data_IF_787629799576
#
_entry.id   IF_787629799576
#
_cell.length_a   1.000
_cell.length_b   1.000
_cell.length_c   1.000
_cell.angle_alpha   90.00
_cell.angle_beta   90.00
_cell.angle_gamma   90.00
#
_symmetry.space_group_name_H-M   'P 1'
#
loop_
_entity.id
_entity.type
_entity.pdbx_description
1 polymer ?
#
# COMPACT_ATOMS: atom_id res chain seq x y z
N UNK A 1 -16.96 1.70 2.51
CA UNK A 1 -16.73 1.18 3.84
C UNK A 1 -17.14 0.01 4.10
N UNK A 2 -18.40 -0.29 4.06
CA UNK A 2 -19.24 -1.50 4.30
C UNK A 2 -18.57 -3.14 3.23
N UNK A 3 -18.60 -3.06 2.29
CA UNK A 3 -17.91 -3.76 1.13
C UNK A 3 -16.34 -4.15 1.96
N UNK A 4 -15.58 -3.05 2.43
CA UNK A 4 -14.55 -3.46 3.00
C UNK A 4 -14.10 -4.20 4.42
N UNK A 5 -15.21 -3.87 4.75
CA UNK A 5 -15.51 -4.89 5.95
C UNK A 5 -15.87 -6.20 5.95
N UNK A 6 -16.74 -6.22 4.91
CA UNK A 6 -17.07 -7.49 4.43
C UNK A 6 -16.01 -8.73 4.05
N UNK A 7 -14.78 -7.78 2.87
CA UNK A 7 -13.32 -8.54 2.74
C UNK A 7 -13.12 -8.41 3.79
N UNK A 8 -13.14 -7.82 4.87
CA UNK A 8 -12.55 -8.14 6.57
C UNK A 8 -12.96 -9.40 6.98
N UNK A 9 -14.21 -9.40 7.27
CA UNK A 9 -14.88 -10.20 7.73
C UNK A 9 -14.42 -11.74 7.59
N UNK A 10 -14.68 -11.48 6.00
CA UNK A 10 -13.68 -12.93 4.96
C UNK A 10 -12.33 -12.99 5.34
N UNK A 11 -11.59 -12.39 4.73
CA UNK A 11 -10.24 -12.52 5.86
C UNK A 11 -9.93 -12.83 7.12
N UNK A 12 -10.46 -12.59 7.64
CA UNK A 12 -10.85 -12.97 9.60
C UNK A 12 -10.75 -15.19 9.36
N UNK A 13 -11.81 -14.77 8.52
CA UNK A 13 -12.37 -16.60 8.61
C UNK A 13 -10.99 -17.11 7.56
N UNK A 14 -10.97 -16.56 7.10
CA UNK A 14 -9.57 -17.70 6.48
C UNK A 14 -8.34 -18.20 6.96
N UNK A 15 -7.59 -19.40 6.80
CA UNK A 15 -6.35 -20.18 7.37
C UNK A 15 -4.94 -18.91 7.07
N UNK A 16 -4.41 -18.65 7.68
CA UNK A 16 -3.44 -17.95 7.23
C UNK A 16 -2.49 -18.08 6.64
N UNK A 17 -2.51 -19.23 6.22
CA UNK A 17 -1.40 -19.99 5.38
C UNK A 17 -2.15 -20.03 3.68
N UNK A 18 -3.46 -19.17 3.08
CA UNK A 18 -3.69 -19.28 2.19
C UNK A 18 -3.33 -18.38 1.09
N UNK A 19 -3.26 -18.36 0.10
CA UNK A 19 -2.74 -17.47 -1.07
C UNK A 19 -3.71 -16.51 -1.20
N UNK A 20 -5.17 -17.03 -1.40
CA UNK A 20 -6.56 -16.62 -1.16
C UNK A 20 -6.38 -15.39 -0.14
N UNK A 21 -5.66 -15.32 0.94
CA UNK A 21 -5.45 -14.62 1.90
C UNK A 21 -4.09 -13.36 2.08
N UNK A 22 -3.33 -13.65 1.58
CA UNK A 22 -2.52 -12.61 0.89
C UNK A 22 -3.58 -11.90 0.03
N UNK A 23 -3.77 -12.43 -1.17
CA UNK A 23 -4.71 -11.28 -1.87
C UNK A 23 -5.75 -11.06 -1.69
N UNK A 24 -6.39 -11.01 -0.24
CA UNK A 24 -7.30 -10.23 0.28
C UNK A 24 -6.67 -9.30 1.31
N UNK A 25 -5.39 -9.52 1.90
CA UNK A 25 -4.71 -8.57 2.39
C UNK A 25 -4.45 -7.69 1.32
N UNK A 26 -3.76 -7.71 0.21
CA UNK A 26 -3.61 -6.70 -0.42
C UNK A 26 -4.53 -6.04 -0.86
N UNK A 27 -6.03 -6.56 -1.20
CA UNK A 27 -7.45 -5.60 -1.36
C UNK A 27 -7.80 -4.58 -0.54
N UNK A 28 -7.18 -5.36 0.78
CA UNK A 28 -7.86 -4.72 2.28
C UNK A 28 -6.83 -3.22 2.48
N UNK A 29 -5.52 -3.79 2.12
CA UNK A 29 -5.00 -2.28 1.95
C UNK A 29 -4.93 -1.20 0.92
N UNK A 30 -5.28 -1.99 0.03
CA UNK A 30 -5.38 -0.44 -1.52
C UNK A 30 -6.37 -0.07 -1.53
N UNK A 31 -7.66 -1.40 -0.57
CA UNK A 31 -8.94 -0.37 -0.59
C UNK A 31 -8.95 0.93 0.79
N UNK A 32 -8.23 0.30 1.82
CA UNK A 32 -8.09 1.39 3.07
C UNK A 32 -7.79 2.35 2.42
N UNK A 33 -6.35 2.35 1.70
CA UNK A 33 -5.99 3.79 1.53
C UNK A 33 -6.59 4.39 0.62
N UNK A 34 -7.65 3.88 -0.75
CA UNK A 34 -8.40 4.21 -1.00
C UNK A 34 -9.65 5.21 -0.65
N UNK A 35 -10.35 4.74 0.48
CA UNK A 35 -11.37 5.20 1.12
C UNK A 35 -10.75 6.22 2.12
N UNK A 36 -8.93 6.04 2.77
CA UNK A 36 -8.50 6.94 3.27
C UNK A 36 -8.76 8.82 2.62
N UNK A 37 -7.89 8.65 1.23
CA UNK A 37 -7.99 9.56 0.08
C UNK A 37 -9.34 10.13 0.31
N UNK A 38 -9.83 9.55 -0.11
CA UNK A 38 -11.64 9.76 -0.01
C UNK A 38 -12.14 10.55 1.34
N UNK A 39 -11.91 10.13 2.13
CA UNK A 39 -12.47 10.69 3.52
C UNK A 39 -11.40 12.13 3.85
N UNK A 40 -9.94 12.21 3.07
CA UNK A 40 -9.20 13.50 2.98
C UNK A 40 -9.79 14.45 2.21
N UNK A 41 -10.38 14.16 0.83
CA UNK A 41 -11.05 14.62 0.16
C UNK A 41 -12.63 15.57 0.88
N UNK A 42 -13.82 14.87 1.41
CA UNK A 42 -14.45 15.33 1.80
C UNK A 42 -14.03 15.88 3.01
N UNK A 43 -12.85 16.05 4.20
CA UNK A 43 -12.28 16.91 4.88
C UNK A 43 -12.31 18.37 4.57
N UNK A 44 -11.77 18.05 3.36
CA UNK A 44 -11.30 19.58 2.28
C UNK A 44 -12.51 19.67 1.95
N UNK A 45 -13.55 19.65 1.48
CA UNK A 45 -14.90 20.16 1.16
C UNK A 45 -15.75 20.33 2.55
N UNK A 46 -15.59 19.39 3.39
CA UNK A 46 -16.00 20.17 5.03
C UNK A 46 -15.37 21.69 5.14
N UNK A 47 -14.11 21.79 5.34
CA UNK A 47 -13.56 22.78 5.48
C UNK A 47 -14.13 24.16 4.71
N UNK A 48 -14.09 23.47 3.54
CA UNK A 48 -14.74 24.73 2.53
C UNK A 48 -16.01 25.06 2.66
N UNK A 49 -17.26 23.92 3.10
CA UNK A 49 -18.15 24.65 3.75
C UNK A 49 -18.42 25.42 4.79
N UNK A 50 -17.25 25.07 5.85
CA UNK A 50 -17.43 25.91 7.24
C UNK A 50 -16.78 26.83 7.04
N UNK A 51 -15.95 27.78 5.60
CA UNK A 51 -15.28 28.79 5.45
C UNK A 51 -17.15 30.00 4.97
N UNK A 52 -18.08 29.45 4.12
CA UNK A 52 -18.94 30.01 3.65
C UNK A 52 -20.25 29.23 4.06
N UNK A 53 -20.88 28.98 5.28
CA UNK A 53 -22.26 27.88 5.65
C UNK A 53 -22.98 28.43 4.72
N UNK A 54 -23.59 29.28 4.67
CA UNK A 54 -24.50 30.53 3.87
C UNK A 54 -24.65 29.89 2.64
N UNK A 55 -23.81 30.07 1.62
CA UNK A 55 -23.68 29.70 0.62
C UNK A 55 -24.03 28.27 0.31
N UNK A 56 -24.03 27.01 1.19
CA UNK A 56 -23.69 25.53 0.82
C UNK A 56 -25.12 25.31 1.64
N UNK A 57 -26.13 26.40 2.47
CA UNK A 57 -27.38 25.79 3.19
C UNK A 57 -27.28 25.12 4.45
N UNK A 58 -25.75 24.68 4.89
CA UNK A 58 -25.47 23.62 5.46
C UNK A 58 -25.19 24.49 6.99
N UNK A 59 -26.06 23.70 8.00
CA UNK A 59 -26.07 23.91 9.85
C UNK A 59 -24.67 23.39 10.19
N UNK A 60 -24.67 23.93 11.78
CA UNK A 60 -23.31 23.83 12.42
C UNK A 60 -23.41 22.74 12.90
N UNK A 61 -24.52 21.72 12.78
CA UNK A 61 -25.14 20.53 13.30
C UNK A 61 -24.99 19.74 12.76
N UNK A 62 -25.20 19.81 10.84
CA UNK A 62 -24.64 19.17 9.96
C UNK A 62 -23.37 18.60 9.88
N UNK A 63 -22.09 20.25 9.91
CA UNK A 63 -20.55 19.76 9.34
C UNK A 63 -20.63 19.49 10.64
N UNK A 64 -20.92 19.24 12.45
CA UNK A 64 -20.21 18.45 12.91
C UNK A 64 -20.22 16.90 12.84
N UNK A 65 -21.99 16.46 12.69
CA UNK A 65 -21.94 15.32 11.61
C UNK A 65 -20.88 14.87 10.87
N UNK A 66 -21.00 15.75 9.95
CA UNK A 66 -20.14 15.49 8.65
C UNK A 66 -18.88 15.16 9.60
N UNK A 67 -17.80 15.83 10.03
CA UNK A 67 -16.41 16.20 10.83
C UNK A 67 -16.55 14.45 11.67
N UNK A 68 -17.52 14.52 12.04
CA UNK A 68 -17.56 12.98 13.38
C UNK A 68 -17.37 12.02 11.96
N UNK A 69 -18.51 12.10 11.08
CA UNK A 69 -18.25 11.06 10.42
C UNK A 69 -17.02 10.55 9.52
N UNK A 70 -16.24 11.78 9.25
CA UNK A 70 -14.61 11.65 8.35
C UNK A 70 -14.11 10.87 9.41
N UNK A 71 -13.82 11.57 10.58
CA UNK A 71 -12.88 11.08 11.64
C UNK A 71 -13.09 9.66 12.12
N UNK A 72 -14.23 8.96 12.46
CA UNK A 72 -14.73 7.71 12.30
C UNK A 72 -14.68 6.62 12.07
N UNK A 73 -14.68 7.47 9.85
CA UNK A 73 -14.02 6.63 8.94
C UNK A 73 -12.84 6.69 8.86
N UNK A 74 -11.87 7.44 9.04
CA UNK A 74 -10.39 7.22 9.24
C UNK A 74 -10.14 6.46 10.32
N UNK A 75 -10.72 6.29 11.45
CA UNK A 75 -9.96 5.73 12.64
C UNK A 75 -10.42 4.31 12.27
N UNK A 76 -11.70 3.77 11.21
CA UNK A 76 -11.79 2.61 11.08
C UNK A 76 -11.10 2.14 9.98
N UNK A 77 -10.45 2.66 9.30
CA UNK A 77 -9.53 2.15 8.07
C UNK A 77 -8.06 2.04 8.71
N UNK A 78 -7.56 3.05 9.49
CA UNK A 78 -6.11 2.55 10.26
C UNK A 78 -6.34 1.22 10.92
N UNK A 79 -7.35 1.50 11.63
CA UNK A 79 -7.31 -0.05 13.11
C UNK A 79 -7.63 -1.32 11.73
N UNK A 80 -8.34 -1.06 10.62
CA UNK A 80 -8.08 -2.21 9.36
C UNK A 80 -6.80 -2.48 8.89
N UNK A 81 -6.41 -1.45 8.36
CA UNK A 81 -4.92 -1.73 7.52
C UNK A 81 -3.81 -2.01 9.18
N UNK A 82 -4.22 -1.33 9.92
CA UNK A 82 -2.42 -2.13 11.04
C UNK A 82 -3.18 -3.47 11.63
N UNK A 83 -4.36 -3.99 11.62
CA UNK A 83 -4.88 -5.13 11.91
C UNK A 83 -4.71 -6.40 10.57
N UNK A 84 -4.43 -5.94 9.28
CA UNK A 84 -3.67 -6.57 8.24
C UNK A 84 -2.42 -6.91 8.41
N UNK A 85 -1.95 -6.16 8.85
CA UNK A 85 -0.38 -5.26 8.61
C UNK A 85 0.08 -6.51 9.29
N UNK A 86 0.12 -6.14 10.90
CA UNK A 86 0.50 -7.10 11.83
C UNK A 86 0.16 -8.40 11.08
N UNK A 87 -0.99 -9.08 11.28
CA UNK A 87 -1.54 -10.60 10.34
C UNK A 87 -0.24 -10.83 9.10
N UNK A 88 0.02 -9.90 8.79
CA UNK A 88 0.89 -10.32 7.80
C UNK A 88 2.55 -10.40 7.78
N UNK A 89 3.20 -9.71 8.50
CA UNK A 89 4.26 -9.33 9.44
C UNK A 89 4.46 -10.86 10.30
N UNK A 90 3.39 -11.27 11.15
CA UNK A 90 3.59 -12.59 11.83
C UNK A 90 3.39 -13.88 10.92
N UNK A 91 2.61 -13.79 9.87
CA UNK A 91 2.79 -14.73 8.58
C UNK A 91 4.36 -14.73 7.93
N UNK A 92 5.12 -13.69 7.74
CA UNK A 92 6.26 -13.45 7.48
C UNK A 92 7.31 -14.10 8.52
N UNK A 93 7.21 -13.75 9.36
CA UNK A 93 8.43 -14.03 10.57
C UNK A 93 8.13 -15.57 11.01
N UNK A 94 7.11 -16.02 10.68
CA UNK A 94 6.52 -17.69 11.07
C UNK A 94 7.57 -18.55 9.00
N UNK A 95 7.61 -17.69 8.26
CA UNK A 95 8.44 -18.65 7.22
C UNK A 95 9.84 -18.44 7.33
N UNK A 96 10.26 -16.89 8.14
CA UNK A 96 11.55 -16.91 7.89
C UNK A 96 11.90 -17.29 9.07
N UNK A 97 11.40 -17.77 10.38
CA UNK A 97 12.42 -18.86 11.47
C UNK A 97 11.71 -20.30 11.14
N UNK A 98 11.08 -20.55 9.95
CA UNK A 98 11.85 -21.81 9.22
C UNK A 98 12.96 -22.06 8.14
N UNK A 99 12.51 -20.98 7.75
CA UNK A 99 14.22 -20.76 6.70
C UNK A 99 15.35 -20.46 7.76
N UNK A 100 15.40 -20.03 8.60
CA UNK A 100 16.67 -19.68 9.93
C UNK A 100 16.94 -20.80 10.34
N UNK A 101 16.17 -21.29 10.59
CA UNK A 101 16.42 -23.23 10.87
C UNK A 101 17.30 -24.06 10.20
N UNK A 102 16.84 -23.95 8.98
CA UNK A 102 17.20 -24.56 7.71
C UNK A 102 18.74 -24.13 6.97
N UNK A 103 18.79 -22.77 7.29
CA UNK A 103 20.22 -21.81 7.26
C UNK A 103 20.91 -22.23 8.18
N UNK A 104 20.39 -22.17 9.48
CA UNK A 104 21.84 -22.61 9.93
C UNK A 104 22.23 -24.38 9.92
N UNK A 105 21.27 -25.51 9.78
CA UNK A 105 21.89 -26.44 9.12
C UNK A 105 23.47 -26.21 8.03
N UNK A 106 22.66 -25.43 7.48
CA UNK A 106 23.37 -24.60 6.17
C UNK A 106 24.53 -24.18 6.87
N UNK A 107 25.02 -23.44 7.78
CA UNK A 107 26.23 -22.75 8.36
C UNK A 107 26.76 -23.52 8.72
N UNK A 108 26.44 -24.44 9.62
CA UNK A 108 27.59 -26.02 9.86
C UNK A 108 27.63 -26.37 9.11
N UNK A 109 27.39 -26.79 8.41
CA UNK A 109 28.31 -27.56 6.90
C UNK A 109 28.71 -26.79 5.78
N UNK A 110 28.77 -25.27 6.11
CA UNK A 110 29.88 -24.53 5.14
C UNK A 110 31.08 -23.86 6.79
N UNK A 111 30.93 -24.69 7.42
CA UNK A 111 32.11 -24.40 8.43
C UNK A 111 33.28 -25.74 8.20
N UNK A 112 34.23 -25.22 7.18
CA UNK A 112 35.16 -26.30 6.52
C UNK A 112 36.18 -26.72 8.07
N UNK A 113 36.23 -27.68 8.17
CA UNK A 113 37.65 -28.17 8.93
C UNK A 113 38.56 -28.42 8.02
N UNK A 114 39.01 -26.94 8.34
CA UNK A 114 40.99 -26.73 7.66
C UNK A 114 41.89 -26.49 9.12
N UNK A 115 42.12 -27.49 9.60
CA UNK A 115 43.23 -27.41 9.91
C UNK A 115 44.29 -28.32 10.87
N UNK A 116 44.74 -29.01 10.20
CA UNK A 116 45.77 -30.83 10.20
C UNK A 116 45.77 -30.91 9.10
N UNK A 117 46.98 -30.86 8.07
CA UNK A 117 47.55 -31.41 7.56
C UNK A 117 47.87 -33.17 7.71
N UNK A 118 47.33 -34.42 6.84
CA UNK A 118 47.58 -35.35 7.05
C UNK A 118 47.33 -36.17 5.94
N UNK A 119 47.86 -37.18 5.32
CA UNK A 119 47.22 -38.18 3.84
C UNK A 119 46.73 -39.04 3.89
N UNK A 120 45.76 -39.12 3.46
CA UNK A 120 45.29 -40.09 3.10
C UNK A 120 43.96 -40.37 1.87
N UNK A 121 43.80 -41.76 1.40
CA UNK A 121 43.39 -41.35 -0.23
C UNK A 121 42.27 -42.00 -0.19
N UNK A 122 41.64 -41.92 -1.41
CA UNK A 122 40.06 -42.20 -2.06
C UNK A 122 39.18 -41.61 -1.77
N UNK A 123 38.61 -40.21 -2.08
CA UNK A 123 37.34 -39.37 -1.96
C UNK A 123 36.27 -40.55 -3.15
N UNK A 124 35.87 -40.87 -3.40
CA UNK A 124 34.43 -41.64 -4.04
C UNK A 124 33.78 -40.43 -4.42
N UNK A 125 33.42 -40.59 -5.71
CA UNK A 125 32.92 -39.74 -6.23
C UNK A 125 31.42 -39.39 -5.77
N UNK A 126 30.71 -38.90 -5.33
CA UNK A 126 29.31 -38.83 -4.70
C UNK A 126 28.45 -38.58 -6.10
N UNK A 127 27.81 -39.51 -6.46
CA UNK A 127 26.59 -39.19 -7.45
C UNK A 127 25.20 -38.41 -6.60
N UNK A 128 25.34 -38.34 -5.59
CA UNK A 128 24.26 -37.10 -4.72
C UNK A 128 24.49 -35.77 -4.76
N UNK A 129 25.14 -35.27 -5.70
CA UNK A 129 25.23 -34.03 -6.27
C UNK A 129 23.97 -33.36 -7.23
N UNK A 130 23.49 -34.50 -7.99
CA UNK A 130 22.91 -34.12 -9.21
C UNK A 130 21.40 -33.59 -8.66
N UNK A 131 20.95 -33.99 -7.70
CA UNK A 131 19.69 -34.04 -6.56
C UNK A 131 19.67 -32.54 -5.74
N UNK A 132 20.73 -32.25 -5.58
CA UNK A 132 21.30 -30.66 -4.72
C UNK A 132 20.96 -30.00 -5.45
N UNK A 133 21.77 -29.81 -6.88
CA UNK A 133 21.74 -29.05 -8.20
C UNK A 133 20.51 -28.27 -9.02
N UNK A 134 19.57 -29.68 -8.99
CA UNK A 134 18.30 -29.86 -9.37
C UNK A 134 17.46 -29.15 -8.55
N UNK A 135 17.70 -29.23 -7.01
CA UNK A 135 16.44 -28.43 -6.13
C UNK A 135 16.78 -27.32 -5.55
N UNK A 136 18.05 -26.64 -5.61
CA UNK A 136 18.60 -25.91 -5.25
C UNK A 136 17.95 -24.44 -6.90
N UNK A 137 18.52 -25.26 -8.20
CA UNK A 137 17.94 -24.89 -9.10
C UNK A 137 16.37 -24.48 -9.41
N UNK A 138 15.23 -25.49 -8.99
CA UNK A 138 13.74 -25.14 -9.00
C UNK A 138 13.58 -24.19 -7.72
N UNK A 139 14.38 -24.10 -6.84
CA UNK A 139 14.89 -22.98 -5.61
C UNK A 139 14.30 -21.77 -6.24
N UNK A 140 16.03 -21.38 -7.13
CA UNK A 140 15.66 -20.13 -8.16
C UNK A 140 15.38 -19.16 -8.78
N UNK A 141 14.34 -20.47 -9.71
CA UNK A 141 12.79 -20.50 -10.48
C UNK A 141 11.41 -20.14 -9.74
N UNK A 142 11.68 -20.37 -8.44
CA UNK A 142 10.20 -19.93 -7.94
C UNK A 142 10.72 -18.83 -7.27
N UNK A 143 12.08 -18.00 -6.89
CA UNK A 143 12.36 -16.82 -6.27
C UNK A 143 11.98 -15.74 -7.69
N UNK A 144 12.78 -16.56 -9.02
CA UNK A 144 12.62 -15.53 -10.20
C UNK A 144 11.40 -15.19 -9.90
N UNK A 145 10.21 -16.23 -10.22
CA UNK A 145 8.61 -15.90 -10.54
C UNK A 145 8.22 -15.11 -9.65
N UNK A 146 8.28 -15.28 -8.31
CA UNK A 146 7.89 -14.33 -7.39
C UNK A 146 8.23 -12.99 -7.29
N UNK A 147 9.36 -12.79 -7.76
CA UNK A 147 9.89 -11.31 -8.20
C UNK A 147 9.42 -11.00 -9.41
N UNK A 148 9.23 -11.59 -10.49
CA UNK A 148 8.53 -11.06 -11.57
C UNK A 148 7.15 -10.57 -11.33
N UNK A 149 6.34 -11.57 -10.30
CA UNK A 149 4.89 -10.83 -9.70
C UNK A 149 4.90 -9.54 -8.95
N UNK A 150 6.39 -9.79 -8.26
CA UNK A 150 6.44 -8.20 -7.43
C UNK A 150 6.45 -6.81 -8.44
N UNK A 151 7.21 -7.29 -9.72
CA UNK A 151 7.26 -6.23 -10.60
C UNK A 151 5.77 -6.52 -11.50
N UNK A 152 5.58 -7.14 -12.08
CA UNK A 152 4.29 -6.75 -12.24
C UNK A 152 3.52 -5.63 -11.56
N UNK A 153 3.23 -5.96 -10.24
CA UNK A 153 2.52 -5.17 -9.09
C UNK A 153 3.07 -3.76 -9.06
N UNK A 154 4.41 -3.91 -9.13
CA UNK A 154 5.21 -2.62 -9.52
C UNK A 154 4.46 -1.54 -10.26
N UNK A 155 4.65 -2.66 -11.51
CA UNK A 155 4.47 -1.64 -13.11
C UNK A 155 3.11 -1.43 -12.28
N UNK A 156 1.90 -2.29 -12.46
CA UNK A 156 0.55 -1.51 -12.19
C UNK A 156 -0.09 -0.44 -11.35
N UNK A 157 0.88 -0.49 -10.01
CA UNK A 157 1.28 0.28 -8.97
C UNK A 157 1.55 2.18 -9.97
N UNK A 158 2.81 2.01 -10.46
CA UNK A 158 3.51 2.78 -11.22
C UNK A 158 2.05 3.66 -12.44
N UNK A 159 1.44 2.72 -12.87
CA UNK A 159 0.08 3.21 -13.83
C UNK A 159 -0.87 3.84 -13.15
N UNK A 160 -1.33 3.10 -11.88
CA UNK A 160 -2.41 3.60 -10.89
C UNK A 160 -1.70 5.14 -10.68
N UNK A 161 -0.33 5.56 -10.28
CA UNK A 161 -0.06 6.82 -9.90
C UNK A 161 0.05 7.73 -11.10
N UNK A 162 0.33 7.47 -12.05
CA UNK A 162 0.26 7.82 -13.25
C UNK A 162 -0.86 8.40 -13.64
N UNK A 163 -2.24 7.59 -13.64
CA UNK A 163 -3.21 8.23 -13.67
C UNK A 163 -3.84 9.30 -13.05
N UNK A 164 -3.43 8.83 -11.38
CA UNK A 164 -3.49 10.15 -10.23
C UNK A 164 -3.12 11.54 -10.52
N UNK A 165 -1.98 11.21 -11.13
CA UNK A 165 -0.91 12.18 -11.82
C UNK A 165 -1.56 13.03 -13.11
N UNK A 166 -1.97 12.42 -13.75
CA UNK A 166 -2.73 12.92 -14.84
C UNK A 166 -4.18 13.62 -14.33
N UNK A 167 -5.13 13.37 -13.31
CA UNK A 167 -5.86 13.77 -12.89
C UNK A 167 -5.67 15.36 -11.91
N UNK A 168 -4.67 15.08 -11.08
CA UNK A 168 -3.79 16.12 -10.31
C UNK A 168 -3.80 16.90 -11.67
N UNK A 169 -2.89 17.17 -12.74
CA UNK A 169 -3.04 17.73 -13.60
C UNK A 169 -4.02 18.50 -14.53
N UNK A 170 -4.68 17.99 -14.63
CA UNK A 170 -6.09 18.61 -15.12
C UNK A 170 -6.68 19.41 -13.97
N UNK A 171 -6.86 19.19 -12.61
CA UNK A 171 -7.23 19.67 -11.95
C UNK A 171 -6.54 21.33 -11.37
N UNK A 172 -5.30 21.18 -11.62
CA UNK A 172 -4.32 22.40 -11.32
C UNK A 172 -4.63 23.04 -12.98
N UNK A 173 -4.64 22.41 -14.09
CA UNK A 173 -5.38 23.52 -15.36
C UNK A 173 -6.41 24.21 -14.75
N UNK A 174 -7.64 23.44 -14.31
CA UNK A 174 -8.55 23.93 -13.98
C UNK A 174 -8.85 25.07 -13.04
N UNK A 175 -7.63 25.20 -11.85
CA UNK A 175 -7.74 26.30 -10.91
C UNK A 175 -6.36 27.32 -11.53
N UNK A 176 -5.81 27.18 -12.38
CA UNK A 176 -4.99 27.86 -12.95
C UNK A 176 -6.54 29.09 -14.07
N UNK A 177 -7.32 28.04 -14.23
CA UNK A 177 -8.45 29.01 -15.47
C UNK A 177 -9.33 30.04 -14.38
N UNK A 178 -9.59 29.19 -12.93
CA UNK A 178 -10.07 29.52 -12.37
C UNK A 178 -9.92 31.42 -11.45
N UNK A 179 -7.89 31.25 -11.22
CA UNK A 179 -7.52 31.88 -10.92
C UNK A 179 -7.42 33.41 -11.94
N UNK A 180 -7.25 32.95 -12.99
CA UNK A 180 -7.56 33.96 -14.06
C UNK A 180 -8.90 34.65 -14.18
N UNK A 181 -9.87 34.04 -14.12
CA UNK A 181 -11.29 34.24 -14.18
C UNK A 181 -11.30 35.00 -12.84
N UNK A 182 -11.14 34.95 -11.24
CA UNK A 182 -11.28 35.89 -10.39
C UNK A 182 -9.74 36.96 -10.59
N UNK A 183 -8.81 37.16 -11.59
CA UNK A 183 -8.30 38.33 -11.75
C UNK A 183 -9.19 39.11 -12.71
N UNK A 184 -9.24 38.64 -13.62
CA UNK A 184 -10.37 39.20 -14.63
C UNK A 184 -11.40 39.93 -14.10
N UNK A 185 -11.82 39.80 -12.88
CA UNK A 185 -12.92 40.30 -12.12
C UNK A 185 -12.71 40.83 -10.99
N UNK A 186 -11.37 40.81 -10.57
CA UNK A 186 -10.76 41.76 -9.65
C UNK A 186 -10.64 43.13 -10.49
N UNK A 187 -10.01 43.31 -11.59
CA UNK A 187 -9.78 44.04 -12.11
C UNK A 187 -10.92 45.24 -12.84
N UNK A 188 -11.86 44.25 -12.92
CA UNK A 188 -13.43 44.88 -13.67
C UNK A 188 -13.56 45.67 -11.93
N UNK A 189 -13.44 45.19 -10.97
CA UNK A 189 -14.05 45.71 -9.67
C UNK A 189 -13.28 47.09 -8.63
N UNK A 190 -11.35 46.80 -9.64
CA UNK A 190 -11.16 47.74 -9.63
C UNK A 190 -11.06 49.20 -10.22
N UNK A 191 -11.33 48.64 -11.69
CA UNK A 191 -11.60 49.66 -12.48
C UNK A 191 -12.99 50.54 -12.14
N UNK A 192 -14.37 49.60 -11.76
CA UNK A 192 -15.66 50.52 -11.10
C UNK A 192 -15.36 51.03 -9.83
N UNK A 193 -14.55 50.93 -8.91
CA UNK A 193 -14.12 51.33 -8.07
C UNK A 193 -13.24 53.19 -8.29
N UNK A 194 -12.38 53.03 -8.89
CA UNK A 194 -11.22 53.99 -9.56
C UNK A 194 -12.25 54.94 -10.19
N UNK A 195 -13.73 54.62 -11.03
CA UNK A 195 -14.68 55.05 -11.77
C UNK A 195 -15.99 55.75 -10.46
N UNK A 196 -15.55 55.07 -9.04
CA UNK A 196 -16.62 55.81 -8.44
C UNK A 196 -15.82 56.89 -7.46
N UNK A 197 -14.26 57.15 -7.57
CA UNK A 197 -13.89 58.08 -7.07
C UNK A 197 -13.61 59.29 -7.46
#
# INVERSE_FOLDING_TARGET
VDKLQATFRRYEQLLPRSGERGHLANELLAGSESIEWQVDELDRAIAVAERDPVRFSIDEIELEKRRRWTASTRNQMERLRIAVQVDMDKSSEQNHSANIRSNGIRQELLRFPNDRTGPRPNRVMNPDSDGFITSETDRQVLLIKEQDQELDELSASVERLGGVGLTIHEELMGQERILEELDQDMDKTSNRLDFVQ
#
